data_IF_417559357288
#
_entry.id   IF_417559357288
#
_cell.length_a   1.000
_cell.length_b   1.000
_cell.length_c   1.000
_cell.angle_alpha   90.00
_cell.angle_beta   90.00
_cell.angle_gamma   90.00
#
_symmetry.space_group_name_H-M   'P 1'
#
loop_
_entity.id
_entity.type
_entity.pdbx_description
1 polymer ?
#
# COMPACT_ATOMS: atom_id res chain seq x y z
N UNK A 1 10.93 13.44 -2.47
CA UNK A 1 9.88 14.70 -3.21
C UNK A 1 10.79 15.73 -3.78
N UNK A 2 10.55 16.70 -4.96
CA UNK A 2 11.50 17.93 -4.98
C UNK A 2 10.94 18.74 -3.50
N UNK A 3 11.58 19.47 -2.94
CA UNK A 3 11.20 19.62 -1.58
C UNK A 3 10.65 21.31 -1.97
N UNK A 4 9.56 21.71 -1.37
CA UNK A 4 9.02 23.11 -1.68
C UNK A 4 9.76 24.47 -1.45
N UNK A 5 9.61 25.20 -2.34
CA UNK A 5 10.31 26.45 -2.34
C UNK A 5 10.67 27.14 -0.99
N UNK A 6 10.15 27.16 0.07
CA UNK A 6 10.55 27.18 1.34
C UNK A 6 11.50 26.60 1.92
N UNK A 7 11.49 24.85 2.27
CA UNK A 7 12.39 24.05 2.48
C UNK A 7 13.59 24.28 1.54
N UNK A 8 13.52 24.21 0.50
CA UNK A 8 14.91 24.93 -0.48
C UNK A 8 15.85 26.11 0.13
N UNK A 9 14.88 27.29 0.37
CA UNK A 9 15.54 27.92 1.33
C UNK A 9 16.02 28.21 2.65
N UNK A 10 15.22 26.92 3.65
CA UNK A 10 16.10 26.13 4.43
C UNK A 10 17.10 25.78 4.61
N UNK A 11 17.26 24.83 3.85
CA UNK A 11 18.01 24.06 3.27
C UNK A 11 19.68 24.66 2.90
N UNK A 12 19.22 25.31 2.01
CA UNK A 12 20.42 26.86 1.98
C UNK A 12 21.14 27.55 2.96
N UNK A 13 19.89 27.81 3.95
CA UNK A 13 20.40 28.79 5.47
C UNK A 13 21.02 27.38 6.17
N UNK A 14 20.94 26.52 6.22
CA UNK A 14 21.48 25.68 7.12
C UNK A 14 22.94 24.98 6.68
N UNK A 15 22.59 24.97 5.59
CA UNK A 15 24.29 24.38 4.94
C UNK A 15 25.33 25.70 4.76
N UNK A 16 24.66 26.59 4.48
CA UNK A 16 25.79 28.21 4.84
C UNK A 16 26.10 28.17 6.54
N UNK A 17 24.83 27.96 7.14
CA UNK A 17 25.27 28.07 8.99
C UNK A 17 26.47 26.94 9.17
N UNK A 18 25.63 25.82 8.88
CA UNK A 18 26.96 24.52 8.98
C UNK A 18 28.57 25.10 8.72
N UNK A 19 28.63 25.29 7.19
CA UNK A 19 29.86 25.73 6.71
C UNK A 19 30.27 27.30 7.17
N UNK A 20 30.03 27.71 7.60
CA UNK A 20 31.05 29.13 8.95
C UNK A 20 30.67 28.39 9.99
N UNK A 21 30.22 27.59 10.18
CA UNK A 21 30.36 27.09 11.93
C UNK A 21 29.41 27.80 13.04
N UNK A 22 28.35 28.76 12.39
CA UNK A 22 28.04 29.29 12.80
C UNK A 22 26.81 28.41 13.61
N UNK A 23 27.46 28.61 14.70
CA UNK A 23 26.50 27.84 15.85
C UNK A 23 25.05 28.88 16.56
N UNK A 24 25.25 30.12 16.66
CA UNK A 24 23.73 30.66 16.96
C UNK A 24 22.53 30.99 16.13
N UNK A 25 23.22 30.75 14.67
CA UNK A 25 22.28 30.94 13.81
C UNK A 25 21.41 29.39 13.84
N UNK A 26 22.44 28.40 14.16
CA UNK A 26 22.03 26.47 13.69
C UNK A 26 20.87 26.65 15.41
N UNK A 27 21.28 26.67 16.40
CA UNK A 27 20.58 27.09 17.84
C UNK A 27 19.30 28.30 17.69
N UNK A 28 19.04 28.84 16.96
CA UNK A 28 17.92 29.58 16.61
C UNK A 28 16.92 28.94 15.47
N UNK A 29 17.66 28.33 14.59
CA UNK A 29 16.65 28.03 13.25
C UNK A 29 16.01 26.42 13.31
N UNK A 30 17.53 25.50 13.87
CA UNK A 30 16.44 24.12 14.28
C UNK A 30 15.55 23.70 14.94
N UNK A 31 15.46 24.33 16.21
CA UNK A 31 13.64 24.17 17.14
C UNK A 31 13.18 24.66 16.35
N UNK A 32 12.79 25.68 15.62
CA UNK A 32 11.77 26.02 14.60
C UNK A 32 11.44 25.40 13.78
N UNK A 33 12.00 24.50 13.31
CA UNK A 33 11.47 23.31 11.98
C UNK A 33 10.87 22.41 12.95
N UNK A 34 10.22 21.50 12.03
CA UNK A 34 9.39 20.80 12.61
C UNK A 34 10.02 19.26 12.37
N UNK A 35 9.85 18.20 12.63
CA UNK A 35 11.08 16.82 12.46
C UNK A 35 10.28 16.60 11.04
N UNK A 36 9.64 16.64 10.70
CA UNK A 36 8.81 16.07 9.07
C UNK A 36 9.87 17.11 8.02
N UNK A 37 9.49 18.44 8.74
CA UNK A 37 10.45 19.35 7.14
C UNK A 37 11.56 19.05 7.48
N UNK A 38 12.32 18.83 8.26
CA UNK A 38 14.14 18.80 8.64
C UNK A 38 14.38 17.46 8.11
N UNK A 39 13.37 16.41 8.64
CA UNK A 39 14.27 14.77 7.69
C UNK A 39 13.59 15.13 6.21
N UNK A 40 13.04 15.68 5.55
CA UNK A 40 12.70 16.01 4.08
C UNK A 40 14.30 16.84 3.41
N UNK A 41 14.74 17.77 4.54
CA UNK A 41 15.95 18.12 4.33
C UNK A 41 17.22 17.25 4.20
N UNK A 42 16.65 16.82 5.50
CA UNK A 42 18.18 15.88 5.40
C UNK A 42 18.04 14.27 4.36
N UNK A 43 17.05 13.77 4.00
CA UNK A 43 16.60 12.91 2.79
C UNK A 43 17.39 13.61 1.64
N UNK A 44 17.20 14.86 0.94
CA UNK A 44 17.41 15.12 -0.09
C UNK A 44 19.02 15.89 -0.09
N UNK A 45 19.40 15.85 1.52
CA UNK A 45 20.88 16.56 1.39
C UNK A 45 21.76 14.67 1.54
N UNK A 46 21.60 13.84 1.78
CA UNK A 46 21.87 12.24 1.96
C UNK A 46 21.70 11.56 0.81
N UNK A 47 20.67 11.98 0.29
CA UNK A 47 20.30 11.13 -1.20
C UNK A 47 21.07 11.76 -2.42
N UNK A 48 20.38 13.09 -1.82
CA UNK A 48 20.67 13.64 -4.05
C UNK A 48 21.93 14.55 -3.92
N UNK A 49 22.22 15.12 -2.57
CA UNK A 49 23.74 15.92 -2.40
C UNK A 49 25.02 14.90 -2.25
N UNK A 50 24.81 13.36 -1.65
CA UNK A 50 25.44 12.65 -1.41
C UNK A 50 26.47 13.11 -0.02
N UNK A 51 25.58 14.03 0.85
CA UNK A 51 26.31 14.35 2.12
C UNK A 51 25.82 14.27 3.30
N UNK A 52 26.11 12.86 3.56
CA UNK A 52 26.08 12.55 5.09
C UNK A 52 26.89 12.84 5.86
N UNK A 53 27.70 13.64 5.88
CA UNK A 53 28.48 14.41 6.92
C UNK A 53 27.88 15.56 7.35
N UNK A 54 27.28 15.85 6.25
CA UNK A 54 26.27 17.12 7.01
C UNK A 54 25.12 17.21 7.68
N UNK A 55 24.71 16.05 7.05
CA UNK A 55 23.41 15.22 7.94
C UNK A 55 24.09 14.83 9.07
N UNK A 56 24.57 14.10 9.39
CA UNK A 56 25.33 13.84 10.54
C UNK A 56 25.50 15.11 11.97
N UNK A 57 26.39 16.09 11.25
CA UNK A 57 26.47 16.96 11.98
C UNK A 57 25.57 17.89 12.01
N UNK A 58 24.12 18.02 11.75
CA UNK A 58 23.14 19.00 11.45
C UNK A 58 22.82 18.26 12.98
N UNK A 59 22.65 16.97 12.51
CA UNK A 59 21.96 16.01 13.72
C UNK A 59 22.78 15.98 15.01
N UNK A 60 23.71 16.41 15.29
CA UNK A 60 24.52 16.40 16.35
C UNK A 60 24.22 18.33 16.97
N UNK A 61 23.52 18.93 16.48
CA UNK A 61 23.05 20.44 17.00
C UNK A 61 21.73 19.79 17.59
N UNK A 62 21.08 18.77 17.14
CA UNK A 62 19.85 18.83 17.98
C UNK A 62 19.78 17.51 19.40
N UNK A 63 19.53 18.25 20.05
CA UNK A 63 18.67 17.31 21.33
C UNK A 63 18.87 16.11 20.97
N UNK A 64 18.64 15.11 22.11
CA UNK A 64 18.75 13.18 21.32
C UNK A 64 17.20 13.08 21.50
N UNK A 65 16.13 13.23 22.23
CA UNK A 65 14.65 13.35 21.43
C UNK A 65 14.66 13.71 20.31
N UNK A 66 14.85 15.29 19.94
CA UNK A 66 14.93 15.37 18.57
C UNK A 66 15.57 14.76 17.56
N UNK A 67 16.29 14.41 17.66
CA UNK A 67 17.19 13.02 16.61
C UNK A 67 16.68 12.14 16.84
N UNK A 68 16.33 11.42 17.51
CA UNK A 68 15.28 9.93 17.33
C UNK A 68 14.02 11.00 16.51
N UNK A 69 13.39 11.85 17.00
CA UNK A 69 12.02 11.71 15.87
C UNK A 69 12.46 12.61 14.57
N UNK A 70 13.34 13.18 14.37
CA UNK A 70 13.43 13.36 12.69
C UNK A 70 14.20 12.13 12.18
N UNK A 71 14.46 10.87 12.97
CA UNK A 71 15.28 10.14 11.96
C UNK A 71 14.14 8.85 12.03
N UNK A 72 13.00 9.15 12.89
CA UNK A 72 11.38 8.56 12.49
C UNK A 72 10.97 8.76 10.85
N UNK A 73 11.26 9.65 11.07
CA UNK A 73 10.73 10.32 9.63
C UNK A 73 11.45 10.51 8.26
N UNK A 74 12.87 9.65 8.56
CA UNK A 74 13.56 9.34 7.36
C UNK A 74 13.05 7.98 6.43
N UNK A 75 12.79 8.51 4.92
CA UNK A 75 13.11 6.68 4.53
C UNK A 75 14.01 5.40 5.24
N UNK A 76 13.59 4.44 5.54
CA UNK A 76 14.52 3.58 6.13
C UNK A 76 16.13 3.42 5.43
N UNK A 77 16.02 3.35 4.31
CA UNK A 77 17.79 3.97 3.86
C UNK A 77 18.27 4.44 3.93
N UNK A 78 17.53 5.62 4.18
CA UNK A 78 18.50 7.17 4.94
C UNK A 78 18.54 6.84 6.44
N UNK A 79 17.53 6.30 7.04
CA UNK A 79 17.74 5.81 8.66
C UNK A 79 18.97 4.97 8.71
N UNK A 80 18.77 4.06 7.57
CA UNK A 80 20.16 2.55 7.67
C UNK A 80 21.66 3.63 7.68
N UNK A 81 21.98 4.30 6.37
CA UNK A 81 22.73 4.74 6.39
C UNK A 81 23.51 5.42 7.79
N UNK A 82 22.60 6.40 7.95
CA UNK A 82 22.69 7.20 9.12
C UNK A 82 23.55 6.58 10.28
N UNK A 83 22.39 5.62 10.56
CA UNK A 83 22.66 4.48 11.82
C UNK A 83 24.31 3.91 11.58
N UNK A 84 24.34 3.38 10.04
CA UNK A 84 26.32 2.85 9.97
C UNK A 84 26.64 3.56 10.48
N UNK A 85 26.83 5.07 10.42
CA UNK A 85 27.49 6.11 10.50
C UNK A 85 27.96 6.40 12.11
N UNK A 86 26.88 6.33 12.77
CA UNK A 86 27.05 6.70 14.67
C UNK A 86 27.55 5.37 14.97
N UNK A 87 28.56 5.53 16.17
CA UNK A 87 29.04 4.75 17.32
C UNK A 87 28.10 3.99 17.74
N UNK A 88 27.86 3.37 17.92
CA UNK A 88 27.00 1.63 18.93
C UNK A 88 26.59 2.40 20.24
N UNK A 89 27.28 3.39 20.81
CA UNK A 89 26.95 4.06 22.23
C UNK A 89 25.80 5.22 22.05
N UNK A 90 25.76 6.02 20.71
CA UNK A 90 25.38 7.02 19.94
C UNK A 90 23.97 6.72 19.61
N UNK A 91 23.98 5.59 18.82
CA UNK A 91 23.09 4.93 18.24
C UNK A 91 21.86 4.38 19.30
N UNK A 92 22.62 3.27 20.43
CA UNK A 92 21.92 3.04 21.51
C UNK A 92 20.72 4.17 22.04
N UNK A 93 21.58 5.14 22.49
CA UNK A 93 20.96 6.74 23.28
C UNK A 93 19.86 6.95 22.36
N UNK A 94 19.86 7.38 20.63
CA UNK A 94 18.69 8.03 19.92
C UNK A 94 17.59 6.09 20.08
N UNK A 95 17.68 5.16 19.69
CA UNK A 95 16.69 3.88 19.92
C UNK A 95 16.24 4.35 21.10
N UNK A 96 16.73 4.73 22.30
CA UNK A 96 16.15 4.80 23.65
C UNK A 96 15.30 5.85 23.43
N UNK A 97 15.90 7.08 22.81
CA UNK A 97 14.10 8.22 22.98
C UNK A 97 13.46 7.92 21.31
N UNK A 98 13.51 6.71 20.03
CA UNK A 98 12.58 6.84 19.49
C UNK A 98 11.43 5.96 19.98
N UNK A 99 10.12 5.79 19.22
CA UNK A 99 8.60 5.27 19.29
C UNK A 99 8.96 4.16 18.90
N UNK A 100 8.50 3.17 20.11
CA UNK A 100 8.48 1.91 20.02
C UNK A 100 8.73 0.64 18.62
N UNK A 101 7.39 1.06 17.86
CA UNK A 101 7.79 1.04 16.55
C UNK A 101 8.35 1.45 15.36
N UNK A 102 8.62 2.77 15.37
CA UNK A 102 9.97 3.39 14.42
C UNK A 102 10.98 2.60 15.14
N UNK A 103 11.68 2.42 16.44
CA UNK A 103 12.88 1.76 17.00
C UNK A 103 12.71 0.49 16.48
N UNK A 104 11.85 -0.67 16.55
CA UNK A 104 11.36 -1.56 15.61
C UNK A 104 11.93 -2.24 14.51
N UNK A 105 11.34 -1.02 13.66
CA UNK A 105 11.43 -0.72 12.16
C UNK A 105 12.80 -0.20 12.06
N UNK A 106 13.41 0.33 12.44
CA UNK A 106 14.89 0.69 12.56
C UNK A 106 15.58 -0.60 12.98
N UNK A 107 15.79 -1.18 14.20
CA UNK A 107 16.30 -2.21 14.13
C UNK A 107 16.48 -3.26 13.28
N UNK A 108 15.14 -3.56 12.84
CA UNK A 108 14.82 -4.69 11.83
C UNK A 108 15.83 -4.39 10.16
N UNK A 109 16.32 -3.32 10.27
CA UNK A 109 17.13 -2.79 8.61
C UNK A 109 18.78 -3.45 9.38
N UNK A 110 18.99 -3.26 10.36
CA UNK A 110 20.56 -3.57 10.99
C UNK A 110 20.94 -4.42 10.49
N UNK A 111 22.22 -4.61 10.74
CA UNK A 111 22.69 -6.43 10.41
C UNK A 111 22.72 -7.09 11.66
N UNK A 112 22.71 -8.73 11.50
CA UNK A 112 22.69 -9.44 13.12
C UNK A 112 23.61 -9.10 14.23
N UNK A 113 24.75 -8.65 13.81
CA UNK A 113 25.71 -8.38 14.45
C UNK A 113 25.40 -7.23 15.47
N UNK A 114 25.19 -6.36 14.56
CA UNK A 114 25.09 -4.94 15.27
C UNK A 114 23.71 -5.40 16.16
N UNK A 115 22.68 -5.39 15.78
CA UNK A 115 21.56 -6.00 16.39
C UNK A 115 21.50 -6.47 18.02
N UNK A 116 23.03 -7.48 17.56
CA UNK A 116 23.06 -8.23 19.00
C UNK A 116 24.23 -7.44 19.79
N UNK A 117 24.67 -6.81 19.66
CA UNK A 117 25.56 -5.41 20.29
C UNK A 117 24.71 -4.81 20.77
N UNK A 118 23.53 -4.11 20.59
CA UNK A 118 22.72 -2.85 21.22
C UNK A 118 21.68 -4.20 22.19
N UNK A 119 21.17 -5.42 21.96
CA UNK A 119 20.53 -5.91 22.82
C UNK A 119 20.87 -6.03 23.71
N UNK A 120 22.28 -6.39 24.15
CA UNK A 120 23.56 -6.52 24.74
C UNK A 120 23.26 -5.75 26.12
N UNK A 121 23.58 -4.52 25.52
CA UNK A 121 23.47 -3.54 26.34
C UNK A 121 22.42 -2.82 26.72
N UNK A 122 21.18 -2.47 26.20
CA UNK A 122 19.59 -1.72 26.47
C UNK A 122 19.08 -2.34 27.69
N UNK A 123 18.56 -2.18 28.97
CA UNK A 123 18.04 -2.81 29.62
C UNK A 123 16.75 -3.72 29.46
N UNK A 124 16.66 -4.68 30.22
CA UNK A 124 16.13 -5.90 30.27
C UNK A 124 14.52 -5.91 29.44
N UNK A 125 13.88 -4.26 29.82
CA UNK A 125 12.52 -4.47 29.68
C UNK A 125 12.72 -3.92 28.54
N UNK A 126 12.81 -2.70 28.15
CA UNK A 126 13.25 -1.91 26.63
C UNK A 126 13.40 -3.54 25.44
N UNK A 127 14.79 -4.12 25.86
CA UNK A 127 15.10 -5.19 25.29
C UNK A 127 14.08 -6.75 24.94
N UNK A 128 13.11 -6.34 25.61
CA UNK A 128 12.30 -8.02 25.79
C UNK A 128 11.01 -7.11 24.98
N UNK A 129 11.01 -5.88 24.98
CA UNK A 129 9.79 -5.18 24.38
C UNK A 129 10.08 -5.01 22.72
N UNK A 130 10.97 -4.31 22.47
CA UNK A 130 11.75 -4.27 21.20
C UNK A 130 12.04 -5.96 20.48
N UNK A 131 12.48 -6.79 21.32
CA UNK A 131 12.50 -8.31 20.51
C UNK A 131 11.34 -8.48 20.19
N UNK A 132 10.20 -8.33 20.97
CA UNK A 132 8.91 -8.83 21.15
C UNK A 132 8.40 -7.65 19.76
N UNK A 133 8.64 -6.59 19.49
CA UNK A 133 8.08 -6.02 18.17
C UNK A 133 8.28 -6.25 17.05
N UNK A 134 10.03 -6.33 16.64
CA UNK A 134 10.89 -6.65 15.95
C UNK A 134 10.19 -7.96 15.28
N UNK A 135 9.47 -9.20 16.10
CA UNK A 135 9.71 -10.24 16.02
C UNK A 135 8.28 -10.44 14.83
N UNK A 136 7.09 -9.53 14.77
CA UNK A 136 6.30 -9.67 14.16
C UNK A 136 6.53 -9.54 12.47
N UNK A 137 5.45 -10.13 11.96
CA UNK A 137 5.64 -10.23 10.10
C UNK A 137 5.45 -9.04 9.72
N UNK A 138 5.99 -8.24 8.98
CA UNK A 138 5.74 -7.11 7.79
C UNK A 138 4.45 -7.34 7.50
N UNK A 139 3.77 -6.36 7.32
CA UNK A 139 2.42 -6.18 6.88
C UNK A 139 1.21 -6.46 7.71
N UNK A 140 1.30 -6.91 8.79
CA UNK A 140 0.95 -7.25 10.19
C UNK A 140 0.30 -6.16 11.11
N UNK A 141 -0.89 -6.26 11.78
CA UNK A 141 -0.74 -4.98 13.22
C UNK A 141 0.13 -5.20 13.97
N UNK A 142 0.83 -6.45 14.42
CA UNK A 142 1.57 -6.08 15.14
C UNK A 142 3.31 -5.43 14.47
N UNK A 143 3.46 -5.28 13.39
CA UNK A 143 4.43 -4.71 12.79
C UNK A 143 4.28 -3.60 12.93
N UNK A 144 3.11 -2.59 12.88
CA UNK A 144 2.74 -1.27 12.75
C UNK A 144 2.17 -0.70 13.97
N UNK A 145 1.87 -1.45 15.19
CA UNK A 145 1.86 -0.89 16.20
C UNK A 145 3.05 -0.39 17.39
N UNK A 146 2.96 0.60 18.08
CA UNK A 146 3.17 0.88 19.16
C UNK A 146 2.69 0.13 20.19
N UNK A 147 3.97 -0.15 21.66
CA UNK A 147 3.59 -0.13 22.65
C UNK A 147 3.70 1.27 23.34
N UNK A 148 3.99 1.85 23.37
CA UNK A 148 3.94 3.28 24.16
C UNK A 148 2.32 3.64 24.50
N UNK A 149 1.33 3.05 25.01
CA UNK A 149 -0.01 3.03 25.16
C UNK A 149 -0.33 3.47 26.61
N UNK A 150 -1.41 4.39 26.90
CA UNK A 150 -1.99 4.42 28.39
C UNK A 150 -2.89 3.21 28.49
N UNK A 151 -1.99 2.22 29.81
CA UNK A 151 -3.41 1.66 30.38
C UNK A 151 -3.41 1.86 31.52
N UNK A 152 -4.83 1.70 32.28
CA UNK A 152 -5.52 1.80 33.10
C UNK A 152 -5.72 0.73 33.56
N UNK A 153 -5.35 0.37 35.19
CA UNK A 153 -5.99 -1.13 35.84
C UNK A 153 -7.87 -0.86 36.09
N UNK A 154 -8.19 -1.70 35.64
CA UNK A 154 -9.24 -1.87 36.59
C UNK A 154 -9.90 -1.31 37.94
N UNK A 155 -11.00 -1.11 38.02
CA UNK A 155 -11.17 -0.67 40.05
C UNK A 155 -10.46 0.58 40.35
N UNK A 156 -10.00 1.26 39.47
CA UNK A 156 -9.86 2.40 39.54
C UNK A 156 -10.38 3.85 39.55
N UNK A 157 -10.59 4.58 40.54
CA UNK A 157 -11.12 5.70 40.38
C UNK A 157 -10.87 6.99 39.14
N UNK A 158 -11.85 8.07 38.66
CA UNK A 158 -11.46 8.73 37.67
C UNK A 158 -10.16 9.74 38.01
N UNK A 159 -9.70 9.87 39.82
CA UNK A 159 -8.87 11.18 40.18
C UNK A 159 -7.60 9.84 39.97
N UNK A 160 -7.59 8.74 40.42
CA UNK A 160 -6.78 7.88 40.37
C UNK A 160 -6.42 7.55 39.07
N UNK A 161 -6.77 7.29 38.27
CA UNK A 161 -6.60 7.26 36.85
C UNK A 161 -6.12 8.47 35.39
N UNK A 162 -6.36 9.60 36.44
CA UNK A 162 -6.04 11.09 35.79
C UNK A 162 -4.80 11.29 36.22
N UNK A 163 -4.89 10.33 37.23
CA UNK A 163 -3.22 10.50 38.20
C UNK A 163 -2.16 9.59 37.38
N UNK A 164 -2.42 8.70 36.78
CA UNK A 164 -1.57 7.91 36.04
C UNK A 164 -1.36 8.09 34.94
N UNK A 165 -2.24 8.79 33.94
CA UNK A 165 -2.23 9.43 33.00
C UNK A 165 -0.97 10.22 32.86
N UNK A 166 -1.10 11.32 33.88
CA UNK A 166 0.02 12.17 34.10
C UNK A 166 1.26 11.73 34.30
N UNK A 167 1.53 10.36 35.07
CA UNK A 167 2.89 9.85 35.21
C UNK A 167 3.05 9.23 33.66
N UNK A 168 1.96 8.37 32.82
CA UNK A 168 2.68 8.03 31.69
C UNK A 168 2.87 8.57 30.49
N UNK A 169 1.79 9.92 30.64
CA UNK A 169 1.58 10.53 29.05
C UNK A 169 3.10 11.02 28.60
N UNK A 170 3.95 11.53 29.44
CA UNK A 170 5.43 11.65 28.43
C UNK A 170 5.93 10.28 27.94
N UNK A 171 5.97 9.38 27.97
CA UNK A 171 6.39 8.18 27.53
C UNK A 171 5.09 7.84 26.64
N UNK A 172 3.90 8.02 25.79
CA UNK A 172 2.82 7.44 25.98
C UNK A 172 2.31 8.24 24.00
N UNK A 173 2.65 7.61 23.24
CA UNK A 173 1.97 7.92 21.90
C UNK A 173 1.18 8.94 21.51
N UNK A 174 -0.13 8.65 22.59
CA UNK A 174 -1.29 9.29 22.54
C UNK A 174 -1.98 8.92 23.75
N UNK A 175 -2.41 10.06 24.36
CA UNK A 175 -3.23 9.90 25.91
C UNK A 175 -4.73 10.53 25.50
N UNK A 176 -4.87 10.54 24.40
CA UNK A 176 -6.62 11.14 23.72
C UNK A 176 -7.23 9.70 24.11
N UNK A 177 -7.17 8.31 23.74
CA UNK A 177 -7.75 7.41 24.21
C UNK A 177 -6.56 6.50 25.36
N UNK A 178 -7.77 6.00 26.58
CA UNK A 178 -7.14 4.59 27.50
C UNK A 178 -7.78 3.96 27.34
N UNK A 179 -6.72 2.62 27.38
CA UNK A 179 -7.24 1.24 27.45
C UNK A 179 -7.50 0.73 29.04
N UNK A 180 -8.52 0.14 29.24
CA UNK A 180 -8.81 -0.24 30.59
C UNK A 180 -8.04 -1.75 30.65
N UNK A 181 -7.25 -1.87 31.59
CA UNK A 181 -7.14 -3.76 31.78
C UNK A 181 -7.28 -4.52 32.89
N UNK A 182 -7.95 -5.85 32.87
CA UNK A 182 -7.98 -6.74 34.05
C UNK A 182 -6.64 -6.89 34.31
N UNK A 183 -6.83 -7.82 36.09
CA UNK A 183 -5.46 -8.16 36.51
C UNK A 183 -4.79 -9.22 35.76
N UNK A 184 -5.05 -9.74 34.70
CA UNK A 184 -4.86 -10.57 33.68
C UNK A 184 -3.81 -10.01 33.00
N UNK A 185 -4.02 -8.61 32.61
CA UNK A 185 -3.71 -7.86 30.92
C UNK A 185 -4.54 -7.35 30.27
N UNK A 186 -5.91 -8.50 30.07
CA UNK A 186 -7.07 -8.45 29.14
C UNK A 186 -7.33 -6.82 29.00
N UNK A 187 -7.67 -6.71 27.86
CA UNK A 187 -8.86 -5.13 27.17
C UNK A 187 -9.88 -5.11 27.89
N UNK A 188 -10.37 -4.92 29.13
CA UNK A 188 -11.37 -5.21 29.55
C UNK A 188 -12.58 -3.60 29.15
N UNK A 189 -11.77 -2.67 28.39
CA UNK A 189 -12.24 -1.01 27.93
C UNK A 189 -11.95 0.12 27.59
N UNK A 190 -12.68 0.71 27.38
CA UNK A 190 -11.79 1.89 26.78
C UNK A 190 -12.85 3.03 26.84
N UNK A 191 -11.33 4.39 27.19
CA UNK A 191 -11.90 5.98 27.17
C UNK A 191 -11.40 6.43 26.84
N UNK A 192 -11.98 7.61 26.57
CA UNK A 192 -11.29 9.18 26.26
C UNK A 192 -10.92 10.08 26.91
N UNK A 193 -9.87 10.94 27.02
CA UNK A 193 -9.33 11.58 27.69
C UNK A 193 -10.18 12.61 28.21
N UNK A 194 -10.81 12.79 27.18
CA UNK A 194 -11.88 13.61 27.24
C UNK A 194 -13.30 13.62 28.16
N UNK A 195 -13.62 12.14 28.23
CA UNK A 195 -14.20 11.72 29.22
C UNK A 195 -14.08 11.48 30.54
N UNK A 196 -12.78 11.34 30.93
CA UNK A 196 -12.06 10.99 32.13
C UNK A 196 -12.11 12.46 32.23
N UNK A 197 -11.72 13.80 31.97
CA UNK A 197 -11.85 15.18 32.44
C UNK A 197 -12.87 15.78 33.00
N UNK A 198 -14.34 15.41 32.37
CA UNK A 198 -15.36 15.73 32.65
C UNK A 198 -16.02 14.88 33.95
N UNK A 199 -15.49 13.43 33.88
CA UNK A 199 -15.92 12.84 35.14
C UNK A 199 -16.16 13.32 36.14
N UNK A 200 -16.70 12.84 37.30
CA UNK A 200 -16.68 13.35 38.68
C UNK A 200 -15.25 12.45 39.07
N UNK A 201 -14.56 12.87 40.17
CA UNK A 201 -13.38 12.42 40.45
C UNK A 201 -12.90 11.30 41.20
N UNK A 202 -14.52 10.66 42.09
CA UNK A 202 -14.82 9.35 42.53
C UNK A 202 -15.85 8.58 41.86
N UNK A 203 -16.40 9.04 40.91
CA UNK A 203 -16.41 7.90 39.97
C UNK A 203 -15.71 6.49 39.86
N UNK A 204 -16.35 5.75 39.35
CA UNK A 204 -15.67 4.27 39.17
C UNK A 204 -15.04 4.33 37.56
N UNK A 205 -13.72 3.89 36.75
CA UNK A 205 -13.21 4.09 35.68
C UNK A 205 -14.49 2.91 34.50
N UNK A 206 -14.54 1.79 35.40
CA UNK A 206 -14.96 0.51 34.90
C UNK A 206 -16.72 0.71 34.88
N UNK A 207 -17.28 2.03 34.86
CA UNK A 207 -18.40 2.25 34.95
C UNK A 207 -18.69 3.69 34.36
N UNK A 208 -17.95 4.08 33.44
CA UNK A 208 -17.59 4.69 32.10
C UNK A 208 -17.39 4.44 30.73
N UNK A 209 -16.11 3.62 31.14
CA UNK A 209 -15.82 2.73 30.06
C UNK A 209 -16.54 2.21 28.91
N UNK A 210 -16.35 2.18 27.68
CA UNK A 210 -16.86 1.28 26.60
C UNK A 210 -16.44 0.14 26.85
N UNK A 211 -17.08 -1.24 27.01
CA UNK A 211 -16.64 -2.64 27.47
C UNK A 211 -16.72 -2.82 25.92
N UNK A 212 -17.76 -3.19 24.92
CA UNK A 212 -17.45 -3.54 23.70
C UNK A 212 -16.29 -2.93 22.53
N UNK A 213 -15.25 -3.19 23.03
CA UNK A 213 -13.81 -2.29 21.98
C UNK A 213 -13.59 -2.90 20.87
N UNK A 214 -13.31 -2.27 20.13
CA UNK A 214 -12.83 -2.63 18.96
C UNK A 214 -11.58 -2.67 18.46
N UNK A 215 -10.80 -3.75 18.64
CA UNK A 215 -9.85 -4.59 18.79
C UNK A 215 -9.32 -5.54 17.63
N UNK A 216 -8.05 -5.51 17.22
CA UNK A 216 -7.44 -6.12 16.43
C UNK A 216 -6.36 -7.03 16.75
N UNK A 217 -6.33 -8.40 16.13
CA UNK A 217 -5.39 -9.34 16.59
C UNK A 217 -3.72 -9.27 16.32
N UNK A 218 -2.84 -9.33 16.91
CA UNK A 218 -1.44 -9.08 16.36
C UNK A 218 -1.10 -9.66 14.67
N UNK A 219 -2.04 -10.76 14.21
CA UNK A 219 -1.61 -10.94 12.90
C UNK A 219 -2.34 -10.76 12.23
N UNK A 220 -3.54 -9.77 12.50
CA UNK A 220 -4.49 -9.39 11.37
C UNK A 220 -3.62 -8.72 10.02
N UNK A 221 -4.09 -8.09 9.47
CA UNK A 221 -3.47 -7.64 7.84
C UNK A 221 -3.73 -6.18 8.50
N UNK A 222 -1.86 -5.27 8.00
CA UNK A 222 -2.65 -3.89 8.11
C UNK A 222 -3.33 -3.27 7.29
N UNK A 223 -3.96 -3.93 6.07
CA UNK A 223 -4.77 -2.91 4.99
C UNK A 223 -6.28 -3.31 6.09
N UNK A 224 -6.40 -4.37 6.57
CA UNK A 224 -7.78 -4.64 7.44
C UNK A 224 -7.77 -3.40 8.76
N UNK A 225 -6.27 -3.30 9.24
CA UNK A 225 -6.36 -2.08 9.97
C UNK A 225 -6.57 -0.69 10.39
N UNK A 226 -6.35 -0.24 8.97
CA UNK A 226 -6.39 1.07 8.22
C UNK A 226 -8.00 1.24 7.89
N UNK A 227 -8.33 -0.25 7.57
CA UNK A 227 -9.88 -0.18 7.25
C UNK A 227 -10.93 0.44 8.47
N UNK A 228 -10.33 -0.46 9.59
CA UNK A 228 -11.03 -0.39 10.78
C UNK A 228 -11.02 1.19 11.11
N UNK A 229 -10.01 1.70 11.45
CA UNK A 229 -9.35 3.37 11.31
C UNK A 229 -10.11 4.32 10.85
N UNK A 230 -10.13 3.62 9.58
CA UNK A 230 -11.10 4.91 8.82
C UNK A 230 -12.38 4.75 9.38
N UNK A 231 -13.06 3.59 9.20
CA UNK A 231 -14.32 3.12 9.29
C UNK A 231 -15.30 3.83 10.63
N UNK A 232 -13.85 3.60 11.58
CA UNK A 232 -14.89 3.81 13.06
C UNK A 232 -14.59 5.39 13.54
N UNK A 233 -13.55 5.89 12.67
CA UNK A 233 -12.58 7.12 12.71
C UNK A 233 -11.92 7.32 14.17
N UNK A 234 -11.60 6.33 14.23
CA UNK A 234 -10.48 6.09 15.45
C UNK A 234 -9.21 6.88 15.84
N UNK A 235 -8.91 7.21 16.64
CA UNK A 235 -7.63 7.75 16.93
C UNK A 235 -6.73 6.70 17.12
N UNK A 236 -6.73 5.54 17.96
CA UNK A 236 -6.12 4.45 17.59
C UNK A 236 -6.88 3.22 17.44
N UNK A 237 -6.52 2.26 17.56
CA UNK A 237 -6.72 0.89 17.53
C UNK A 237 -5.86 -0.11 18.17
N UNK A 238 -6.88 -0.75 19.55
CA UNK A 238 -6.15 -1.78 20.35
C UNK A 238 -5.64 -2.66 19.63
N UNK A 239 -4.44 -3.48 19.94
CA UNK A 239 -3.93 -4.93 19.32
C UNK A 239 -4.06 -5.71 20.55
N UNK A 240 -4.17 -7.10 20.17
CA UNK A 240 -4.51 -7.87 21.15
C UNK A 240 -3.13 -8.88 20.49
N UNK A 241 -2.90 -10.01 21.90
CA UNK A 241 -2.43 -11.22 21.49
C UNK A 241 -3.16 -11.90 21.31
N UNK A 242 -2.78 -13.46 21.31
CA UNK A 242 -3.55 -14.83 21.50
C UNK A 242 -4.24 -15.38 22.60
N UNK A 243 -4.35 -14.32 23.57
CA UNK A 243 -4.64 -14.31 25.06
C UNK A 243 -5.77 -13.71 25.59
N UNK A 244 -5.78 -12.42 23.86
CA UNK A 244 -6.49 -11.70 24.34
C UNK A 244 -5.78 -10.22 25.29
N UNK A 245 -4.66 -10.40 25.50
CA UNK A 245 -3.94 -8.62 26.47
C UNK A 245 -3.56 -7.79 25.15
N UNK A 246 -3.57 -6.93 26.11
CA UNK A 246 -3.71 -5.43 25.46
C UNK A 246 -2.10 -5.96 24.71
N UNK A 247 -0.69 -5.40 24.04
CA UNK A 247 0.28 -5.72 23.77
C UNK A 247 0.48 -4.46 22.68
N UNK A 248 -0.11 -3.74 21.96
CA UNK A 248 0.25 -2.40 21.37
C UNK A 248 -0.69 -1.54 21.24
N UNK A 249 -0.76 -0.61 20.12
CA UNK A 249 -2.08 0.23 19.60
C UNK A 249 -1.54 0.69 18.10
N UNK A 250 -2.30 0.59 17.18
CA UNK A 250 -1.88 1.39 15.88
C UNK A 250 -3.10 2.79 16.02
N UNK A 251 -1.80 3.75 15.66
CA UNK A 251 -2.34 5.40 15.62
C UNK A 251 -2.69 5.41 14.10
N UNK A 252 -3.45 6.33 14.07
CA UNK A 252 -4.38 6.74 13.15
C UNK A 252 -3.34 7.39 11.63
N UNK A 253 -2.22 7.71 12.02
CA UNK A 253 -1.61 8.00 10.69
C UNK A 253 -0.57 7.20 10.90
N UNK A 254 0.32 5.89 11.45
CA UNK A 254 0.23 5.08 10.97
C UNK A 254 -0.42 3.95 9.78
N UNK A 255 -1.74 4.22 10.31
CA UNK A 255 -3.02 3.85 9.47
C UNK A 255 -3.63 4.23 7.99
N UNK A 256 -2.68 5.34 8.08
CA UNK A 256 -3.18 6.54 6.75
C UNK A 256 -1.92 6.35 6.04
N UNK A 257 -0.68 5.69 6.69
CA UNK A 257 0.50 5.46 5.61
C UNK A 257 0.59 4.29 5.07
N UNK A 258 -0.08 3.57 5.95
CA UNK A 258 -0.20 1.91 5.25
C UNK A 258 -1.14 2.33 4.32
N UNK A 259 -2.21 3.27 4.57
CA UNK A 259 -3.18 3.36 3.25
C UNK A 259 -2.95 3.56 1.70
N UNK A 260 -1.73 4.59 2.06
CA UNK A 260 -0.90 5.13 1.34
C UNK A 260 -0.38 4.13 0.28
N UNK A 261 0.62 3.69 1.15
CA UNK A 261 1.14 2.53 0.97
C UNK A 261 0.12 1.21 0.03
N UNK A 262 -0.57 0.67 0.47
CA UNK A 262 -1.14 -0.07 -0.04
C UNK A 262 -2.30 0.06 -1.17
N UNK A 263 -2.34 1.17 -1.37
CA UNK A 263 -3.43 2.01 -2.79
C UNK A 263 -2.05 2.52 -4.01
N UNK A 264 -0.82 2.26 -3.71
CA UNK A 264 0.16 2.42 -4.26
C UNK A 264 0.96 0.79 -4.72
N UNK A 265 0.53 0.08 -3.99
CA UNK A 265 1.00 -0.94 -4.01
C UNK A 265 0.06 -2.11 -5.50
N UNK A 266 -1.14 -1.73 -4.96
CA UNK A 266 -2.42 -2.05 -5.56
C UNK A 266 -2.25 -1.28 -7.14
N UNK A 267 -1.79 -0.30 -7.22
CA UNK A 267 -1.66 0.97 -8.44
C UNK A 267 -0.44 0.05 -9.27
N UNK A 268 0.63 -0.33 -8.92
CA UNK A 268 1.71 -1.04 -9.50
C UNK A 268 1.30 -2.20 -9.75
N UNK A 269 0.85 -3.43 -8.90
CA UNK A 269 0.23 -4.62 -9.26
C UNK A 269 -0.24 -4.60 -10.22
N UNK A 270 -1.73 -3.60 -10.66
CA UNK A 270 -2.38 -3.68 -11.57
C UNK A 270 -1.90 -2.97 -13.01
N UNK A 271 -0.42 -2.58 -13.12
CA UNK A 271 0.18 -2.48 -14.25
C UNK A 271 1.38 -3.50 -14.59
N UNK A 272 1.22 -4.45 -13.64
CA UNK A 272 2.55 -5.42 -13.68
C UNK A 272 3.74 -5.23 -13.48
N UNK A 273 3.58 -3.89 -12.86
CA UNK A 273 5.03 -3.60 -12.26
C UNK A 273 4.77 -4.39 -10.51
N UNK A 274 6.01 -5.28 -10.58
CA UNK A 274 5.90 -5.34 -9.12
C UNK A 274 5.97 -4.77 -7.89
N UNK A 275 5.90 -4.62 -6.93
CA UNK A 275 5.94 -3.85 -5.91
C UNK A 275 7.38 -2.88 -6.31
N UNK A 276 7.34 -1.14 -6.44
CA UNK A 276 8.65 -0.74 -5.86
C UNK A 276 8.27 -0.03 -4.22
N UNK A 277 9.01 -0.33 -3.56
CA UNK A 277 9.11 -0.27 -2.72
C UNK A 277 9.44 1.49 -2.67
N UNK A 278 10.22 2.09 -3.56
CA UNK A 278 10.53 3.33 -3.36
C UNK A 278 10.32 4.04 -5.12
N UNK A 279 10.43 5.15 -4.88
CA UNK A 279 9.41 6.26 -6.23
C UNK A 279 10.43 5.38 -7.47
N UNK A 280 9.57 6.12 -8.55
CA UNK A 280 10.12 5.67 -9.82
C UNK A 280 11.45 5.84 -10.51
N UNK A 281 11.71 7.36 -9.45
CA UNK A 281 13.18 7.94 -10.54
C UNK A 281 14.65 7.62 -9.49
N UNK A 282 13.85 7.14 -8.46
CA UNK A 282 14.94 6.39 -7.20
C UNK A 282 15.10 4.70 -7.23
N UNK A 283 14.64 3.63 -7.91
CA UNK A 283 14.79 2.93 -8.33
C UNK A 283 15.85 2.10 -9.35
N UNK A 284 17.09 1.75 -9.02
CA UNK A 284 17.87 1.87 -10.08
C UNK A 284 17.19 0.88 -11.26
N UNK A 285 18.18 1.37 -12.91
CA UNK A 285 17.64 0.47 -13.70
C UNK A 285 17.71 -0.83 -14.00
N UNK A 286 18.43 -1.35 -13.42
CA UNK A 286 18.62 -2.66 -13.58
C UNK A 286 17.63 -3.55 -12.46
N UNK A 287 17.02 -2.97 -11.43
CA UNK A 287 16.00 -3.26 -10.52
C UNK A 287 14.83 -3.08 -11.27
N UNK A 288 14.04 -1.94 -11.97
CA UNK A 288 13.30 -1.71 -12.63
C UNK A 288 13.00 -2.47 -14.58
N UNK A 289 13.86 -3.10 -14.61
CA UNK A 289 14.11 -4.01 -15.85
C UNK A 289 13.83 -5.36 -15.10
N UNK A 290 14.60 -5.89 -14.11
CA UNK A 290 14.23 -7.17 -13.54
C UNK A 290 12.90 -7.64 -13.62
N UNK A 291 12.04 -6.20 -12.62
CA UNK A 291 10.76 -6.37 -12.16
C UNK A 291 10.27 -6.56 -13.61
N UNK A 292 10.21 -6.11 -14.50
CA UNK A 292 9.51 -5.89 -15.83
C UNK A 292 9.29 -6.71 -16.67
N UNK A 293 10.90 -7.27 -17.03
CA UNK A 293 11.40 -7.92 -18.09
C UNK A 293 11.02 -9.89 -17.62
N UNK A 294 10.33 -10.27 -16.42
CA UNK A 294 10.25 -11.40 -15.89
C UNK A 294 8.83 -11.58 -16.32
N UNK A 295 8.00 -10.41 -16.09
CA UNK A 295 6.95 -10.40 -16.66
C UNK A 295 6.02 -10.04 -18.24
N UNK A 296 6.73 -9.25 -18.93
CA UNK A 296 6.87 -8.91 -20.42
C UNK A 296 7.12 -10.23 -20.97
N UNK A 297 8.32 -10.91 -20.61
CA UNK A 297 8.77 -12.66 -21.52
C UNK A 297 7.51 -13.56 -20.85
N UNK A 298 6.97 -13.62 -20.27
CA UNK A 298 5.99 -14.37 -20.16
C UNK A 298 4.72 -13.85 -20.91
N UNK A 299 4.43 -13.42 -20.73
CA UNK A 299 3.29 -12.11 -21.60
C UNK A 299 3.57 -12.42 -23.37
N UNK A 300 4.82 -12.17 -23.70
CA UNK A 300 5.44 -12.84 -25.11
C UNK A 300 5.13 -14.09 -25.07
N UNK A 301 5.53 -14.76 -24.56
CA UNK A 301 4.93 -16.50 -24.64
C UNK A 301 3.64 -16.91 -25.13
N UNK A 302 2.59 -15.87 -23.71
CA UNK A 302 1.00 -16.28 -24.00
C UNK A 302 0.82 -15.92 -25.34
N UNK A 303 1.61 -14.74 -25.97
CA UNK A 303 1.05 -14.37 -26.88
C UNK A 303 1.23 -15.32 -28.33
N UNK A 304 2.11 -16.34 -27.90
CA UNK A 304 2.23 -17.28 -28.96
C UNK A 304 1.14 -18.45 -29.71
N UNK A 305 -0.15 -17.83 -28.45
CA UNK A 305 -1.10 -19.19 -28.65
C UNK A 305 -1.97 -17.89 -29.47
N UNK A 306 -2.02 -16.43 -29.30
CA UNK A 306 -2.70 -16.19 -30.47
C UNK A 306 -2.34 -16.42 -31.84
N UNK A 307 -0.81 -16.26 -32.17
CA UNK A 307 0.30 -16.80 -32.97
C UNK A 307 -0.43 -18.08 -34.29
N UNK A 308 -0.76 -19.45 -32.78
CA UNK A 308 -1.00 -20.22 -33.51
C UNK A 308 -2.63 -20.48 -33.55
N UNK A 309 -3.30 -19.52 -32.97
CA UNK A 309 -4.94 -19.25 -33.64
C UNK A 309 -4.91 -19.05 -34.78
N UNK A 310 -3.77 -17.69 -35.44
CA UNK A 310 -4.29 -17.31 -36.72
C UNK A 310 -3.61 -18.27 -37.73
N UNK A 311 -2.50 -19.47 -37.49
CA UNK A 311 -1.89 -20.35 -37.63
C UNK A 311 -2.92 -21.45 -38.64
N UNK A 312 -3.91 -21.41 -37.13
CA UNK A 312 -5.09 -22.79 -37.52
C UNK A 312 -6.28 -21.92 -38.60
N UNK A 313 -6.25 -20.80 -38.50
CA UNK A 313 -6.78 -20.34 -39.51
C UNK A 313 -6.23 -19.73 -40.76
N UNK A 314 -5.34 -20.44 -41.44
CA UNK A 314 -4.61 -19.96 -42.74
C UNK A 314 -5.50 -20.27 -44.26
N UNK A 315 -6.34 -21.02 -44.02
CA UNK A 315 -7.62 -21.03 -45.42
C UNK A 315 -8.28 -20.47 -45.29
N UNK A 316 -8.73 -20.06 -43.96
CA UNK A 316 -10.24 -18.43 -43.94
C UNK A 316 -9.52 -17.20 -44.38
N UNK A 317 -8.21 -17.41 -43.90
CA UNK A 317 -7.46 -15.82 -43.95
C UNK A 317 -6.84 -15.81 -45.61
N UNK A 318 -6.47 -16.79 -46.04
CA UNK A 318 -6.23 -17.12 -47.42
C UNK A 318 -7.52 -16.73 -48.72
N UNK A 319 -8.44 -17.25 -48.47
CA UNK A 319 -9.72 -16.62 -48.93
C UNK A 319 -10.17 -15.70 -48.74
N UNK A 320 -10.08 -15.08 -47.89
CA UNK A 320 -10.56 -12.81 -47.69
C UNK A 320 -9.48 -12.54 -46.47
N UNK A 321 -7.90 -12.10 -47.34
CA UNK A 321 -6.91 -11.32 -46.78
C UNK A 321 -7.72 -10.38 -46.53
N UNK A 322 -8.65 -9.58 -46.21
CA UNK A 322 -9.04 -8.41 -46.30
C UNK A 322 -9.90 -8.62 -44.03
N UNK A 323 -9.97 -9.89 -43.58
CA UNK A 323 -10.03 -9.82 -42.38
C UNK A 323 -8.83 -9.64 -41.62
N UNK A 324 -7.42 -9.47 -41.97
CA UNK A 324 -6.58 -9.49 -41.48
C UNK A 324 -6.20 -8.20 -40.87
N UNK A 325 -7.11 -7.11 -41.88
CA UNK A 325 -6.69 -5.73 -41.60
C UNK A 325 -7.60 -4.98 -40.36
N UNK A 326 -8.65 -5.76 -39.90
CA UNK A 326 -9.87 -5.79 -39.07
C UNK A 326 -9.18 -6.45 -37.10
N UNK A 327 -8.16 -7.43 -37.44
CA UNK A 327 -7.57 -8.14 -36.91
C UNK A 327 -7.35 -7.27 -35.07
N UNK A 328 -6.27 -6.30 -35.72
CA UNK A 328 -5.86 -5.45 -34.47
C UNK A 328 -7.05 -4.40 -33.83
N UNK A 329 -7.97 -3.79 -34.91
CA UNK A 329 -9.03 -3.32 -34.29
C UNK A 329 -9.83 -4.02 -33.50
N UNK A 330 -10.60 -5.04 -33.23
CA UNK A 330 -11.40 -6.37 -32.86
C UNK A 330 -10.40 -6.80 -31.92
N UNK A 331 -9.41 -6.93 -31.91
CA UNK A 331 -8.58 -7.65 -30.58
C UNK A 331 -8.37 -6.33 -29.42
N UNK A 332 -7.75 -5.48 -30.32
CA UNK A 332 -7.54 -3.66 -29.67
C UNK A 332 -8.79 -3.48 -28.42
N UNK A 333 -9.91 -3.34 -29.49
CA UNK A 333 -11.31 -3.01 -28.83
C UNK A 333 -11.42 -4.10 -27.34
N UNK A 334 -11.62 -5.24 -27.85
CA UNK A 334 -11.64 -6.05 -26.42
C UNK A 334 -11.21 -6.30 -25.72
N UNK A 335 -9.77 -5.81 -25.76
CA UNK A 335 -8.55 -6.17 -24.76
C UNK A 335 -8.68 -4.35 -24.03
N UNK A 336 -9.27 -3.05 -24.54
CA UNK A 336 -9.61 -2.38 -23.98
C UNK A 336 -10.51 -2.39 -22.72
N UNK A 337 -11.96 -2.81 -23.29
CA UNK A 337 -13.14 -3.12 -22.97
C UNK A 337 -12.98 -4.19 -21.90
N UNK A 338 -12.11 -5.38 -21.79
CA UNK A 338 -11.58 -6.49 -20.80
C UNK A 338 -11.11 -5.64 -19.76
N UNK A 339 -9.58 -4.58 -19.65
CA UNK A 339 -9.30 -3.87 -19.10
C UNK A 339 -9.99 -2.95 -18.42
N UNK A 340 -11.06 -2.41 -18.92
CA UNK A 340 -11.04 -1.82 -17.52
C UNK A 340 -12.66 -2.15 -17.36
N UNK A 341 -13.11 -3.31 -17.68
CA UNK A 341 -13.74 -3.66 -16.61
C UNK A 341 -13.06 -4.62 -15.36
N UNK A 342 -11.81 -5.32 -15.43
CA UNK A 342 -10.33 -6.00 -15.04
C UNK A 342 -10.55 -4.69 -13.86
N UNK A 343 -9.94 -3.50 -13.97
CA UNK A 343 -9.92 -2.53 -13.28
C UNK A 343 -10.41 -2.08 -12.38
N UNK A 344 -12.23 -2.03 -12.71
CA UNK A 344 -13.09 -1.60 -12.41
C UNK A 344 -13.44 -2.35 -11.33
N UNK A 345 -13.18 -3.73 -11.55
CA UNK A 345 -13.68 -4.77 -10.65
C UNK A 345 -12.40 -5.28 -9.35
N UNK A 346 -11.35 -5.12 -9.65
CA UNK A 346 -10.30 -5.27 -8.64
C UNK A 346 -10.55 -3.99 -7.42
N UNK A 347 -10.25 -2.78 -8.56
CA UNK A 347 -10.34 -1.13 -7.07
C UNK A 347 -12.16 -1.73 -6.53
N UNK A 348 -12.98 -2.28 -6.57
CA UNK A 348 -14.45 -2.34 -6.20
C UNK A 348 -13.92 -3.57 -5.14
N UNK A 349 -13.24 -4.40 -4.72
CA UNK A 349 -12.77 -5.69 -4.57
C UNK A 349 -12.00 -4.78 -3.43
N UNK A 350 -10.80 -3.88 -3.69
CA UNK A 350 -9.61 -3.36 -2.67
C UNK A 350 -10.32 -2.64 -1.80
N UNK A 351 -11.40 -1.52 -2.32
CA UNK A 351 -12.23 -0.52 -1.54
C UNK A 351 -13.01 -1.62 -0.96
N UNK A 352 -13.40 -2.96 -0.57
CA UNK A 352 -14.77 -3.38 0.19
C UNK A 352 -16.25 -3.45 -0.41
N UNK A 353 -16.19 -2.71 -1.53
CA UNK A 353 -17.36 -2.47 -2.38
C UNK A 353 -18.11 -3.62 -2.82
N UNK A 354 -17.42 -4.62 -3.83
CA UNK A 354 -17.75 -5.61 -4.51
C UNK A 354 -17.26 -6.84 -3.61
N UNK A 355 -17.81 -7.51 -3.51
CA UNK A 355 -17.43 -8.90 -2.55
C UNK A 355 -17.65 -10.09 -3.59
N UNK A 356 -17.64 -11.28 -3.88
CA UNK A 356 -17.49 -12.85 -4.45
C UNK A 356 -18.87 -13.01 -4.30
N UNK A 357 -20.05 -12.35 -3.17
CA UNK A 357 -21.36 -12.38 -3.28
C UNK A 357 -21.93 -12.01 -4.28
N UNK A 358 -21.55 -10.39 -4.74
CA UNK A 358 -22.13 -9.66 -5.55
C UNK A 358 -22.25 -10.07 -7.32
N UNK A 359 -21.07 -10.91 -7.04
CA UNK A 359 -20.38 -11.84 -8.54
C UNK A 359 -21.57 -11.72 -9.55
N UNK A 360 -22.90 -12.52 -9.10
CA UNK A 360 -24.09 -12.96 -10.41
C UNK A 360 -25.13 -11.23 -10.69
N UNK A 361 -25.05 -10.21 -10.25
CA UNK A 361 -25.53 -9.42 -10.12
C UNK A 361 -24.78 -8.37 -11.28
N UNK A 362 -22.96 -8.60 -10.42
CA UNK A 362 -22.47 -7.86 -11.59
C UNK A 362 -22.44 -8.29 -13.07
N UNK A 363 -22.39 -9.69 -13.01
CA UNK A 363 -22.20 -10.13 -14.45
C UNK A 363 -23.48 -9.89 -15.45
N UNK A 364 -24.76 -9.83 -14.42
CA UNK A 364 -25.72 -9.32 -15.62
C UNK A 364 -25.86 -7.82 -15.81
N UNK A 365 -25.39 -7.45 -15.16
CA UNK A 365 -24.85 -5.68 -15.72
C UNK A 365 -23.94 -5.66 -16.27
N UNK A 366 -23.02 -6.48 -16.34
CA UNK A 366 -21.96 -6.14 -17.05
C UNK A 366 -22.40 -6.85 -18.73
N UNK A 367 -23.02 -7.50 -19.07
CA UNK A 367 -23.87 -8.78 -20.14
C UNK A 367 -24.79 -7.28 -20.91
N UNK A 368 -25.13 -6.24 -20.27
CA UNK A 368 -25.95 -5.43 -20.68
C UNK A 368 -24.88 -4.28 -20.77
N UNK A 369 -24.15 -3.72 -20.33
CA UNK A 369 -23.19 -2.39 -20.70
C UNK A 369 -22.24 -2.81 -21.83
N UNK A 370 -21.13 -3.99 -21.49
CA UNK A 370 -20.29 -4.63 -22.36
C UNK A 370 -21.17 -4.80 -24.09
N UNK A 371 -22.50 -5.29 -23.62
CA UNK A 371 -23.43 -5.69 -25.09
C UNK A 371 -24.06 -4.75 -25.84
N UNK A 372 -23.98 -3.21 -25.60
CA UNK A 372 -24.65 -2.33 -25.82
C UNK A 372 -23.55 -1.31 -26.07
N UNK A 373 -21.69 -1.63 -25.38
CA UNK A 373 -20.58 -1.34 -25.66
C UNK A 373 -20.26 -1.62 -27.37
N UNK A 374 -20.51 -2.78 -27.49
CA UNK A 374 -20.10 -3.96 -28.21
C UNK A 374 -21.09 -3.59 -29.84
N UNK A 375 -22.09 -3.15 -29.37
CA UNK A 375 -23.51 -3.18 -30.40
C UNK A 375 -22.64 -1.33 -31.11
N UNK A 376 -22.56 -0.65 -30.29
CA UNK A 376 -22.03 0.73 -30.99
C UNK A 376 -20.39 1.10 -31.43
N UNK A 377 -20.00 0.05 -31.26
CA UNK A 377 -18.74 -0.51 -31.53
C UNK A 377 -18.57 -0.82 -33.16
N UNK A 378 -20.23 -1.89 -33.11
CA UNK A 378 -20.07 -2.65 -34.08
C UNK A 378 -20.56 -1.46 -35.10
N UNK A 379 -21.60 -0.77 -34.70
CA UNK A 379 -21.89 0.70 -36.00
C UNK A 379 -21.36 1.05 -36.66
N UNK A 380 -20.34 1.43 -35.49
CA UNK A 380 -19.26 2.49 -36.06
C UNK A 380 -17.72 1.88 -36.88
N UNK A 381 -18.07 0.46 -36.92
CA UNK A 381 -17.33 -0.19 -37.66
C UNK A 381 -17.56 -0.63 -38.98
N UNK A 382 -19.26 -0.82 -38.88
CA UNK A 382 -19.67 -1.62 -40.34
C UNK A 382 -19.52 -0.73 -41.23
N UNK A 383 -19.16 0.55 -41.58
CA UNK A 383 -19.28 0.91 -42.70
C UNK A 383 -18.03 1.07 -43.72
N UNK A 384 -16.81 1.09 -42.65
CA UNK A 384 -15.45 0.27 -42.91
C UNK A 384 -15.53 -0.94 -43.37
N UNK A 385 -16.06 -1.73 -42.50
CA UNK A 385 -16.23 -3.12 -42.89
C UNK A 385 -16.65 -3.11 -44.22
N UNK A 386 -17.27 -2.78 -45.04
CA UNK A 386 -18.68 -2.44 -46.59
C UNK A 386 -17.58 -1.98 -47.47
N UNK A 387 -16.48 -1.08 -46.77
CA UNK A 387 -15.65 -0.25 -47.64
C UNK A 387 -14.74 -1.13 -48.21
N UNK A 388 -13.99 -1.95 -47.49
CA UNK A 388 -12.66 -2.69 -47.08
C UNK A 388 -13.09 -4.30 -47.72
N UNK A 389 -14.18 -5.50 -47.51
CA UNK A 389 -14.15 -6.13 -47.53
C UNK A 389 -15.66 -6.62 -47.96
N UNK A 390 -16.39 -6.18 -48.48
CA UNK A 390 -17.65 -5.82 -48.80
C UNK A 390 -18.74 -6.09 -47.72
N UNK A 391 -20.24 -6.52 -47.84
CA UNK A 391 -21.33 -7.04 -47.13
C UNK A 391 -21.00 -7.96 -46.34
N UNK A 392 -20.51 -9.35 -46.58
CA UNK A 392 -20.29 -10.23 -46.02
C UNK A 392 -19.07 -9.99 -44.85
N UNK A 393 -18.28 -9.21 -45.09
CA UNK A 393 -16.81 -8.83 -44.47
C UNK A 393 -17.22 -7.95 -43.04
N UNK A 394 -18.38 -6.81 -43.46
CA UNK A 394 -18.93 -6.18 -42.39
C UNK A 394 -19.95 -7.17 -41.45
N UNK A 395 -20.40 -7.83 -41.93
CA UNK A 395 -21.51 -8.81 -41.13
C UNK A 395 -20.68 -9.48 -40.08
N UNK A 396 -19.25 -10.15 -40.38
CA UNK A 396 -18.75 -11.02 -39.79
C UNK A 396 -17.72 -10.02 -39.27
N UNK A 397 -17.44 -8.78 -39.59
CA UNK A 397 -16.58 -7.74 -38.02
C UNK A 397 -17.69 -6.95 -37.29
N UNK A 398 -18.74 -7.13 -37.69
CA UNK A 398 -20.11 -6.43 -36.86
C UNK A 398 -19.90 -7.06 -35.33
N UNK A 399 -20.29 -8.63 -36.22
CA UNK A 399 -21.05 -10.11 -35.01
C UNK A 399 -19.84 -9.79 -34.47
N UNK A 400 -18.63 -10.02 -34.87
CA UNK A 400 -17.17 -10.45 -33.94
C UNK A 400 -16.62 -9.69 -33.19
N UNK A 401 -16.88 -7.67 -33.46
CA UNK A 401 -16.92 -6.68 -32.83
C UNK A 401 -17.64 -6.88 -31.27
N UNK A 402 -18.83 -7.14 -31.54
CA UNK A 402 -20.29 -7.68 -30.18
C UNK A 402 -19.38 -8.46 -29.54
N UNK A 403 -18.81 -9.67 -30.27
CA UNK A 403 -18.93 -11.25 -29.43
C UNK A 403 -17.54 -10.86 -28.45
N UNK A 404 -16.39 -10.23 -29.21
CA UNK A 404 -15.05 -10.08 -28.50
C UNK A 404 -15.20 -8.68 -27.33
N UNK A 405 -15.84 -7.94 -27.25
CA UNK A 405 -15.77 -7.05 -26.34
C UNK A 405 -16.78 -7.63 -24.99
N UNK A 406 -17.72 -8.01 -25.82
CA UNK A 406 -18.79 -8.88 -24.54
C UNK A 406 -17.80 -10.04 -23.81
N UNK A 407 -16.96 -11.06 -24.39
CA UNK A 407 -15.94 -11.71 -24.26
C UNK A 407 -15.01 -11.04 -23.24
N UNK A 408 -14.32 -10.07 -23.96
CA UNK A 408 -13.19 -9.34 -22.84
C UNK A 408 -13.91 -8.77 -21.95
N UNK A 409 -14.58 -8.04 -21.36
CA UNK A 409 -15.31 -7.37 -20.70
C UNK A 409 -15.92 -8.46 -19.75
N UNK A 410 -16.00 -9.71 -20.18
CA UNK A 410 -16.32 -10.71 -19.31
C UNK A 410 -15.49 -11.24 -18.40
N UNK A 411 -14.44 -12.17 -19.10
CA UNK A 411 -13.60 -11.90 -18.43
C UNK A 411 -12.39 -11.16 -17.48
N UNK A 412 -12.49 -9.93 -18.28
CA UNK A 412 -11.79 -9.07 -17.15
C UNK A 412 -12.34 -8.90 -16.10
N UNK A 413 -13.73 -8.68 -15.71
CA UNK A 413 -14.45 -8.70 -14.86
C UNK A 413 -14.54 -10.32 -13.33
N UNK A 414 -14.32 -11.40 -14.70
CA UNK A 414 -14.27 -12.67 -13.92
C UNK A 414 -12.82 -12.79 -13.39
N UNK A 415 -12.00 -12.46 -14.07
CA UNK A 415 -10.62 -12.63 -13.74
C UNK A 415 -10.08 -13.05 -12.40
N UNK A 416 -10.49 -11.36 -11.39
CA UNK A 416 -9.93 -10.95 -10.20
C UNK A 416 -10.47 -11.87 -9.48
N UNK A 417 -12.11 -12.12 -9.67
CA UNK A 417 -12.75 -13.12 -8.32
C UNK A 417 -12.35 -14.54 -8.35
N UNK A 418 -12.11 -14.88 -9.49
CA UNK A 418 -11.63 -15.96 -9.73
C UNK A 418 -9.98 -16.80 -9.27
N UNK A 419 -9.12 -15.19 -8.91
CA UNK A 419 -7.92 -15.44 -8.00
C UNK A 419 -8.00 -15.01 -6.83
N UNK A 420 -8.89 -14.29 -6.34
CA UNK A 420 -9.19 -14.45 -4.83
C UNK A 420 -9.77 -15.75 -4.34
N UNK A 421 -10.75 -16.13 -5.41
CA UNK A 421 -11.30 -17.94 -4.91
C UNK A 421 -9.97 -19.15 -4.90
N UNK A 422 -8.81 -18.33 -5.33
CA UNK A 422 -7.68 -19.41 -5.11
C UNK A 422 -6.55 -19.18 -4.48
N UNK A 423 -6.63 -18.57 -3.77
CA UNK A 423 -6.11 -17.30 -2.60
C UNK A 423 -5.01 -16.37 -3.41
N UNK A 424 -4.76 -16.30 -5.04
CA UNK A 424 -3.90 -15.04 -5.17
C UNK A 424 -4.59 -13.70 -5.06
N UNK A 425 -3.80 -12.80 -5.14
CA UNK A 425 -4.45 -11.33 -5.19
C UNK A 425 -5.01 -10.96 -6.44
N UNK A 426 -6.41 -10.79 -6.18
CA UNK A 426 -6.99 -10.12 -7.44
C UNK A 426 -6.09 -8.90 -8.28
N UNK A 427 -5.75 -8.18 -7.47
CA UNK A 427 -4.86 -7.04 -8.48
C UNK A 427 -3.84 -7.38 -9.87
N UNK A 428 -3.24 -8.92 -9.60
CA UNK A 428 -2.53 -10.12 -10.47
C UNK A 428 -3.10 -9.67 -11.78
N UNK A 429 -4.87 -9.57 -11.51
CA UNK A 429 -5.71 -9.21 -12.89
C UNK A 429 -5.58 -8.44 -13.75
N UNK A 430 -4.17 -8.12 -13.79
CA UNK A 430 -3.36 -6.82 -14.66
C UNK A 430 -4.38 -6.38 -15.79
N UNK A 431 -3.99 -5.42 -16.75
CA UNK A 431 -4.55 -4.91 -17.64
C UNK A 431 -4.07 -5.67 -18.97
N UNK A 432 -2.46 -5.80 -18.71
CA UNK A 432 -1.35 -6.51 -19.30
C UNK A 432 -2.36 -8.19 -19.48
N UNK A 433 -2.62 -8.90 -18.31
CA UNK A 433 -3.01 -9.67 -18.37
C UNK A 433 -3.81 -10.27 -18.81
N UNK A 434 -4.91 -9.50 -18.84
CA UNK A 434 -6.68 -9.76 -19.53
C UNK A 434 -6.44 -9.16 -20.91
N UNK A 435 -5.41 -8.74 -21.36
CA UNK A 435 -5.33 -8.15 -22.97
C UNK A 435 -4.84 -9.73 -23.81
N UNK A 436 -3.83 -10.21 -23.27
CA UNK A 436 -3.20 -11.43 -23.71
C UNK A 436 -4.31 -12.23 -23.83
N UNK A 437 -5.06 -12.88 -22.53
CA UNK A 437 -5.90 -13.69 -23.12
C UNK A 437 -6.90 -13.43 -23.93
N UNK A 438 -7.26 -12.52 -24.44
CA UNK A 438 -8.34 -11.96 -25.42
C UNK A 438 -7.88 -11.62 -26.93
N UNK A 439 -6.28 -11.52 -26.38
CA UNK A 439 -5.66 -11.70 -28.11
C UNK A 439 -5.61 -12.90 -28.28
N UNK A 440 -5.60 -14.07 -27.51
CA UNK A 440 -5.43 -15.11 -28.16
C UNK A 440 -7.15 -16.12 -28.45
N UNK A 441 -7.58 -15.67 -27.42
CA UNK A 441 -9.49 -15.81 -27.16
C UNK A 441 -10.07 -15.22 -28.59
N UNK A 442 -9.55 -14.05 -28.49
CA UNK A 442 -10.43 -12.46 -29.76
C UNK A 442 -10.03 -13.10 -31.10
N UNK A 443 -9.06 -13.95 -31.43
CA UNK A 443 -8.37 -14.20 -32.77
C UNK A 443 -9.35 -15.45 -33.05
N UNK A 444 -9.30 -16.35 -32.14
CA UNK A 444 -10.35 -17.72 -32.21
C UNK A 444 -12.14 -17.47 -32.20
N UNK A 445 -12.48 -15.89 -31.82
CA UNK A 445 -13.76 -15.85 -31.76
C UNK A 445 -13.83 -15.71 -33.27
N UNK A 446 -12.72 -14.37 -33.53
CA UNK A 446 -13.00 -13.66 -34.74
C UNK A 446 -13.26 -14.96 -36.24
N UNK A 447 -12.08 -15.52 -36.12
CA UNK A 447 -12.02 -16.29 -37.03
C UNK A 447 -13.11 -17.34 -37.41
N UNK A 448 -13.33 -17.86 -36.16
CA UNK A 448 -14.54 -19.04 -35.90
C UNK A 448 -15.87 -18.47 -36.64
N UNK A 449 -16.50 -17.05 -36.40
CA UNK A 449 -17.23 -16.34 -37.06
C UNK A 449 -17.20 -16.34 -38.29
N UNK A 450 -15.72 -15.62 -39.04
CA UNK A 450 -15.70 -15.81 -40.31
C UNK A 450 -15.75 -17.03 -41.31
N UNK A 451 -15.19 -18.06 -40.09
CA UNK A 451 -15.44 -19.60 -40.89
C UNK A 451 -16.98 -19.76 -40.96
N UNK A 452 -17.55 -19.83 -39.99
CA UNK A 452 -18.73 -19.78 -39.93
C UNK A 452 -19.65 -19.38 -40.76
N UNK A 453 -19.70 -17.87 -41.41
CA UNK A 453 -20.35 -16.79 -42.18
C UNK A 453 -19.61 -17.02 -43.35
N UNK A 454 -18.68 -17.47 -43.50
CA UNK A 454 -17.83 -17.44 -44.73
C UNK A 454 -18.43 -18.93 -45.64
N UNK A 455 -18.00 -19.87 -45.16
CA UNK A 455 -18.72 -21.14 -45.19
C UNK A 455 -19.81 -21.65 -45.12
N UNK A 456 -20.94 -20.67 -44.56
CA UNK A 456 -22.28 -21.08 -44.86
C UNK A 456 -22.69 -19.87 -45.86
N UNK A 457 -22.39 -18.90 -46.66
CA UNK A 457 -22.82 -18.38 -47.79
C UNK A 457 -21.91 -19.53 -48.84
#
# INVERSE_FOLDING_TARGET
MSLSEQLQEHKETLILALEQEDRERLDQWLPELRAADLSEILEEMAEDDDDLPSVLKLLDFLPLERRANVLGYLPGEVQLEVAEAMTDELLLSVLEEMGSDERADLFNLLGEDRQEVLLRRMARQEREDLKRLASYEEGTAGAIMTSDYVAIPSGMTVSQAMMRVRQTAPDAETVYQLYIIDPEGKLAGTLSLRQLMVARPGAQVDDLMIKDVISVPVDEAQEEVARLVARYDMLAVPVTDHDERLVGIVTHDDAMDVAEEEATEDFHKGMSIGQLEDGVSRVPLWSLYRKRVTWLVLLVFANLFSGAGIAYFEDTIAAQVALVFFLPLLIGSGGNAGAQAATLTVRGMATGDVGVKDWSKLLGRELLVAGSLGLTMALAVAPIGVMRGGEAVAMVVAASMVTIVLFGSLLGMCLPFILNRVGWDPATASAPLVTTLIDASGVLIYFSIATAVLTGL
#
